data_IF_766826106586
#
_entry.id   IF_766826106586
#
_cell.length_a   1.000
_cell.length_b   1.000
_cell.length_c   1.000
_cell.angle_alpha   90.00
_cell.angle_beta   90.00
_cell.angle_gamma   90.00
#
_symmetry.space_group_name_H-M   'P 1'
#
loop_
_entity.id
_entity.type
_entity.pdbx_description
1 polymer ?
#
# COMPACT_ATOMS: atom_id res chain seq x y z
N UNK A 1 4.73 -18.87 -11.99
CA UNK A 1 4.34 -18.23 -10.94
C UNK A 1 3.60 -19.39 -10.48
N UNK A 2 4.52 -19.37 -8.74
CA UNK A 2 3.93 -20.58 -7.32
C UNK A 2 2.33 -20.08 -7.34
N UNK A 3 1.27 -20.82 -7.48
CA UNK A 3 -0.29 -20.30 -7.72
C UNK A 3 -0.32 -20.63 -6.00
N UNK A 4 -0.77 -19.59 -5.61
CA UNK A 4 -1.28 -19.33 -4.16
C UNK A 4 -2.79 -20.08 -4.12
N UNK A 5 -2.64 -21.90 -3.97
CA UNK A 5 -3.83 -22.66 -3.73
C UNK A 5 -4.40 -22.51 -2.27
N UNK A 6 -4.89 -21.36 -2.04
CA UNK A 6 -5.14 -21.26 -0.35
C UNK A 6 -6.59 -20.06 -0.43
N UNK A 7 -7.15 -20.66 0.05
CA UNK A 7 -8.47 -19.91 0.51
C UNK A 7 -8.05 -18.37 1.37
N UNK A 8 -8.33 -17.17 0.64
CA UNK A 8 -8.04 -15.83 0.56
C UNK A 8 -9.36 -15.37 1.53
N UNK A 9 -9.35 -14.73 3.10
CA UNK A 9 -10.19 -13.80 3.25
C UNK A 9 -9.98 -12.34 3.70
N UNK A 10 -10.71 -11.49 3.42
CA UNK A 10 -11.13 -10.43 3.70
C UNK A 10 -11.82 -9.82 4.36
N UNK A 11 -11.83 -9.11 5.56
CA UNK A 11 -12.48 -8.70 6.61
C UNK A 11 -12.06 -6.92 6.26
N UNK A 12 -13.35 -6.39 5.59
CA UNK A 12 -12.68 -4.91 5.78
C UNK A 12 -13.12 -5.07 3.50
N UNK A 13 -13.99 -4.19 3.23
CA UNK A 13 -14.10 -4.85 1.35
C UNK A 13 -13.98 -3.36 0.60
N UNK A 14 -12.92 -2.11 1.71
CA UNK A 14 -12.52 -1.03 0.90
C UNK A 14 -11.68 -0.84 -0.22
N UNK A 15 -11.50 0.48 -0.43
CA UNK A 15 -10.22 0.59 -1.73
C UNK A 15 -9.12 -0.52 -1.73
N UNK A 16 -8.69 -0.59 -0.80
CA UNK A 16 -7.43 -1.43 -0.56
C UNK A 16 -7.42 -2.80 -1.06
N UNK A 17 -8.67 -3.52 -0.12
CA UNK A 17 -9.04 -4.88 -0.14
C UNK A 17 -9.74 -5.03 -1.96
N UNK A 18 -9.96 -3.97 -2.10
CA UNK A 18 -10.50 -4.43 -3.09
C UNK A 18 -9.66 -4.03 -4.70
N UNK A 19 -8.64 -3.57 -3.96
CA UNK A 19 -7.19 -3.76 -5.29
C UNK A 19 -6.47 -4.84 -5.17
N UNK A 20 -6.35 -5.33 -4.61
CA UNK A 20 -5.73 -6.87 -3.75
C UNK A 20 -6.59 -7.83 -4.59
N UNK A 21 -7.78 -7.72 -3.76
CA UNK A 21 -8.84 -8.64 -4.57
C UNK A 21 -8.53 -8.83 -6.30
N UNK A 22 -8.81 -7.62 -6.63
CA UNK A 22 -8.57 -7.62 -8.29
C UNK A 22 -7.08 -8.19 -8.42
N UNK A 23 -6.11 -7.27 -8.03
CA UNK A 23 -4.87 -8.46 -8.62
C UNK A 23 -4.49 -9.60 -8.68
N UNK A 24 -5.20 -10.02 -7.15
CA UNK A 24 -5.79 -11.40 -7.09
C UNK A 24 -6.09 -11.74 -8.36
N UNK A 25 -7.07 -12.13 -8.82
CA UNK A 25 -8.22 -12.62 -9.95
C UNK A 25 -7.24 -12.30 -10.88
N UNK A 26 -6.34 -10.91 -10.97
CA UNK A 26 -5.88 -10.99 -12.25
C UNK A 26 -4.43 -11.93 -12.39
N UNK A 27 -4.20 -12.49 -11.27
CA UNK A 27 -3.12 -13.29 -11.24
C UNK A 27 -3.41 -14.51 -11.14
N UNK A 28 -4.53 -14.85 -11.94
CA UNK A 28 -5.40 -16.13 -11.86
C UNK A 28 -5.99 -16.90 -10.32
N UNK A 29 -5.76 -15.98 -9.26
CA UNK A 29 -6.42 -17.03 -8.26
C UNK A 29 -7.44 -17.22 -8.17
N UNK A 30 -8.43 -18.19 -8.00
CA UNK A 30 -10.10 -18.63 -7.76
C UNK A 30 -10.78 -18.12 -7.36
N UNK A 31 -11.56 -16.63 -8.14
CA UNK A 31 -12.24 -16.05 -6.75
C UNK A 31 -13.38 -16.54 -6.17
N UNK A 32 -13.60 -17.72 -6.27
CA UNK A 32 -14.49 -18.83 -5.61
C UNK A 32 -13.68 -18.96 -4.26
N UNK A 33 -12.40 -18.89 -4.03
CA UNK A 33 -11.47 -18.93 -2.88
C UNK A 33 -11.26 -18.08 -2.06
N UNK A 34 -11.70 -16.98 -2.75
CA UNK A 34 -11.57 -15.36 -2.40
C UNK A 34 -12.85 -15.30 -1.29
N UNK A 35 -13.22 -14.27 -0.29
CA UNK A 35 -14.69 -14.16 0.66
C UNK A 35 -13.75 -12.74 1.25
N UNK A 36 -14.87 -11.93 0.70
CA UNK A 36 -14.81 -10.68 1.61
C UNK A 36 -15.77 -10.20 2.48
N UNK A 37 -15.70 -9.38 3.49
CA UNK A 37 -16.77 -8.80 4.30
C UNK A 37 -16.68 -7.58 4.70
N UNK A 38 -17.57 -6.68 4.48
CA UNK A 38 -17.92 -5.69 5.11
C UNK A 38 -19.56 -5.08 5.48
N UNK A 39 -19.48 -4.21 6.25
CA UNK A 39 -20.71 -3.78 6.74
C UNK A 39 -21.92 -3.27 5.47
N UNK A 40 -20.86 -2.37 4.78
CA UNK A 40 -21.52 -2.13 3.72
C UNK A 40 -21.58 -2.69 2.95
N UNK A 41 -23.10 -2.80 1.86
CA UNK A 41 -23.52 -3.84 1.11
C UNK A 41 -23.01 -3.39 -0.47
N UNK A 42 -23.15 -1.97 -0.57
CA UNK A 42 -22.38 -1.38 -1.66
C UNK A 42 -21.25 -2.09 -1.95
N UNK A 43 -20.15 -2.07 -0.70
CA UNK A 43 -19.14 -2.78 -1.43
C UNK A 43 -18.54 -4.05 -1.59
N UNK A 44 -19.82 -4.62 -1.14
CA UNK A 44 -19.87 -6.66 -1.43
C UNK A 44 -20.32 -6.73 -2.71
N UNK A 45 -21.31 -5.92 -3.23
CA UNK A 45 -21.61 -5.90 -4.84
C UNK A 45 -20.97 -5.90 -5.52
N UNK A 46 -20.46 -4.62 -5.27
CA UNK A 46 -18.69 -4.60 -6.42
C UNK A 46 -18.20 -5.56 -6.65
N UNK A 47 -17.49 -5.91 -5.46
CA UNK A 47 -16.72 -7.26 -5.47
C UNK A 47 -17.69 -8.37 -5.98
N UNK A 48 -18.72 -9.03 -5.54
CA UNK A 48 -19.35 -10.08 -6.38
C UNK A 48 -19.64 -9.96 -7.84
N UNK A 49 -20.59 -8.68 -7.86
CA UNK A 49 -20.79 -8.48 -9.70
C UNK A 49 -19.83 -8.90 -10.71
N UNK A 50 -18.70 -7.94 -9.83
CA UNK A 50 -17.37 -7.52 -10.97
C UNK A 50 -16.40 -8.67 -11.00
N UNK A 51 -15.92 -9.43 -10.21
CA UNK A 51 -15.27 -10.55 -9.42
C UNK A 51 -15.01 -11.53 -9.47
N UNK A 52 -16.58 -11.49 -9.08
CA UNK A 52 -17.06 -13.00 -8.92
C UNK A 52 -16.69 -14.03 -7.26
N UNK A 53 -16.48 -12.79 -6.45
CA UNK A 53 -15.65 -12.84 -5.34
C UNK A 53 -16.91 -13.42 -4.41
N UNK A 54 -16.61 -14.40 -3.57
CA UNK A 54 -17.82 -14.69 -2.16
C UNK A 54 -17.90 -13.49 -1.71
N UNK A 55 -19.13 -12.91 -0.75
CA UNK A 55 -18.96 -11.46 0.00
C UNK A 55 -20.17 -12.33 1.21
N UNK A 56 -19.81 -11.41 2.23
CA UNK A 56 -20.47 -11.68 3.62
C UNK A 56 -20.73 -10.39 4.33
N UNK A 57 -21.77 -10.70 5.27
CA UNK A 57 -21.64 -9.55 6.53
C UNK A 57 -20.97 -10.00 7.50
N UNK A 58 -20.57 -11.62 7.89
CA UNK A 58 -20.58 -11.71 8.98
C UNK A 58 -18.67 -12.38 8.84
N UNK A 59 -18.15 -11.47 9.86
CA UNK A 59 -16.46 -11.69 9.77
C UNK A 59 -16.34 -12.99 10.22
N UNK A 60 -16.96 -14.00 11.40
CA UNK A 60 -16.70 -15.14 11.25
C UNK A 60 -16.49 -16.02 10.53
N UNK A 61 -17.69 -15.96 9.28
CA UNK A 61 -17.68 -16.49 8.23
C UNK A 61 -16.26 -16.55 7.66
N UNK A 62 -15.74 -15.44 7.40
CA UNK A 62 -14.34 -15.37 6.91
C UNK A 62 -13.46 -16.16 7.62
N UNK A 63 -13.24 -15.71 8.70
CA UNK A 63 -12.42 -16.66 9.50
C UNK A 63 -12.48 -18.21 9.19
N UNK A 64 -13.55 -18.74 9.32
CA UNK A 64 -13.61 -20.34 9.52
C UNK A 64 -13.67 -21.09 8.09
N UNK A 65 -13.81 -20.10 7.06
CA UNK A 65 -13.66 -20.38 5.28
C UNK A 65 -11.86 -20.17 4.89
N UNK A 66 -11.45 -19.36 5.18
CA UNK A 66 -9.87 -19.04 4.88
C UNK A 66 -8.52 -19.66 5.53
N UNK A 67 -7.57 -19.78 5.08
CA UNK A 67 -6.29 -20.47 5.03
C UNK A 67 -5.35 -19.06 5.62
N UNK A 68 -5.86 -17.88 4.46
CA UNK A 68 -5.31 -16.88 5.47
C UNK A 68 -6.26 -15.32 5.27
N UNK A 69 -6.00 -14.50 6.58
CA UNK A 69 -7.31 -13.56 6.87
C UNK A 69 -5.86 -12.52 6.69
N UNK A 70 -7.14 -11.54 5.71
CA UNK A 70 -6.30 -10.35 5.48
C UNK A 70 -7.21 -9.12 6.28
N UNK A 71 -6.96 -8.21 7.26
CA UNK A 71 -7.53 -7.12 8.06
C UNK A 71 -7.30 -6.08 7.27
N UNK A 72 -8.22 -5.86 6.33
CA UNK A 72 -8.23 -4.62 5.73
C UNK A 72 -9.22 -3.10 6.08
N UNK A 73 -8.88 -2.92 7.20
CA UNK A 73 -10.23 -2.58 8.05
C UNK A 73 -9.46 -0.86 8.77
N UNK A 74 -10.44 0.03 9.35
CA UNK A 74 -9.32 1.22 9.97
C UNK A 74 -9.02 0.81 10.96
N UNK A 75 -7.91 1.60 11.54
CA UNK A 75 -7.24 1.60 12.79
C UNK A 75 -7.86 1.72 14.05
N UNK A 76 -8.97 2.09 13.84
CA UNK A 76 -10.25 2.73 15.29
C UNK A 76 -10.86 1.35 15.63
N UNK A 77 -10.73 0.53 14.64
CA UNK A 77 -12.22 -0.51 15.07
C UNK A 77 -11.53 -1.93 15.08
N UNK A 78 -10.04 -1.88 14.69
CA UNK A 78 -9.38 -3.22 14.81
C UNK A 78 -9.36 -3.98 16.42
N UNK A 79 -9.98 -3.58 16.95
CA UNK A 79 -9.72 -4.17 18.29
C UNK A 79 -10.85 -4.89 18.38
N UNK A 80 -11.84 -4.01 18.32
CA UNK A 80 -13.27 -4.56 18.02
C UNK A 80 -13.44 -6.40 17.23
N UNK A 81 -13.24 -6.32 15.81
CA UNK A 81 -13.01 -6.92 14.87
C UNK A 81 -12.22 -8.33 16.01
N UNK A 82 -10.69 -7.82 16.18
CA UNK A 82 -10.06 -9.16 16.61
C UNK A 82 -10.67 -9.67 17.67
N UNK A 83 -11.70 -9.15 18.62
CA UNK A 83 -12.19 -9.48 19.54
C UNK A 83 -12.86 -10.66 19.39
N UNK A 84 -13.46 -9.90 18.74
CA UNK A 84 -15.25 -11.03 17.35
C UNK A 84 -14.48 -12.00 17.02
N UNK A 85 -13.54 -12.28 16.54
CA UNK A 85 -12.82 -13.34 15.47
C UNK A 85 -11.76 -14.06 16.36
N UNK A 86 -11.65 -13.65 17.34
CA UNK A 86 -10.61 -14.15 18.65
C UNK A 86 -10.76 -15.83 18.81
N UNK A 87 -11.49 -16.26 18.95
CA UNK A 87 -11.95 -17.51 19.17
C UNK A 87 -11.95 -18.87 18.07
N UNK A 88 -12.23 -18.40 16.66
CA UNK A 88 -12.07 -18.64 15.86
C UNK A 88 -10.99 -19.38 15.14
N UNK A 89 -9.96 -17.98 15.51
CA UNK A 89 -8.33 -17.93 14.78
C UNK A 89 -8.22 -19.15 15.68
N UNK A 90 -8.19 -19.09 17.17
CA UNK A 90 -7.70 -20.30 18.14
C UNK A 90 -8.21 -21.34 17.66
N UNK A 91 -8.71 -21.67 16.69
CA UNK A 91 -9.45 -22.82 16.55
C UNK A 91 -8.82 -23.36 15.20
N UNK A 92 -7.75 -22.40 14.02
CA UNK A 92 -7.62 -22.80 13.19
C UNK A 92 -6.15 -22.41 12.91
N UNK A 93 -5.31 -23.09 12.15
CA UNK A 93 -4.01 -22.17 12.11
C UNK A 93 -3.99 -21.28 11.07
N UNK A 94 -4.60 -20.34 11.05
CA UNK A 94 -4.52 -19.39 9.89
C UNK A 94 -3.60 -18.38 10.05
N UNK A 95 -3.24 -17.62 8.97
CA UNK A 95 -2.60 -16.61 8.55
C UNK A 95 -2.93 -15.38 8.87
N UNK A 96 -2.52 -14.45 8.97
CA UNK A 96 -3.21 -12.79 9.57
C UNK A 96 -2.16 -12.35 8.79
N UNK A 97 -3.27 -11.42 7.94
CA UNK A 97 -2.58 -10.27 7.31
C UNK A 97 -3.05 -8.88 7.53
N UNK A 98 -2.46 -8.05 8.79
CA UNK A 98 -3.16 -6.72 8.93
C UNK A 98 -2.52 -6.12 7.89
N UNK A 99 -3.18 -4.89 6.73
CA UNK A 99 -3.09 -3.66 6.92
C UNK A 99 -3.36 -2.45 7.20
N UNK A 100 -3.98 -2.50 7.85
CA UNK A 100 -3.96 -1.38 9.36
C UNK A 100 -3.22 -0.31 9.44
N UNK A 101 -3.15 0.81 9.17
CA UNK A 101 -2.32 1.98 9.22
C UNK A 101 -2.03 2.38 11.00
N UNK A 102 -0.66 2.46 11.13
CA UNK A 102 -0.62 2.53 12.25
C UNK A 102 -0.39 1.14 13.56
N UNK A 103 -1.54 0.04 13.30
CA UNK A 103 -1.37 -0.98 14.10
C UNK A 103 -0.12 -1.82 14.25
N UNK A 104 0.41 -1.59 15.60
CA UNK A 104 1.44 -2.73 15.33
C UNK A 104 1.43 -4.38 15.62
N UNK A 105 2.50 -5.41 15.23
CA UNK A 105 1.45 -6.53 15.72
C UNK A 105 1.58 -7.19 17.01
N UNK A 106 2.44 -6.10 17.70
CA UNK A 106 1.67 -6.57 19.31
C UNK A 106 0.71 -6.13 20.12
N UNK A 107 -0.10 -5.21 18.99
CA UNK A 107 -1.34 -5.38 19.60
C UNK A 107 -2.37 -6.37 19.17
N UNK A 108 -1.83 -6.77 18.07
CA UNK A 108 -2.74 -8.16 17.43
C UNK A 108 -2.74 -8.99 18.09
N UNK A 109 -1.36 -9.38 18.84
CA UNK A 109 -0.66 -10.28 19.83
C UNK A 109 -1.42 -10.79 20.91
N UNK A 110 -1.48 -9.16 21.53
CA UNK A 110 -2.05 -9.12 22.36
C UNK A 110 -3.44 -9.23 22.99
N UNK A 111 -4.24 -9.35 22.00
CA UNK A 111 -5.66 -9.83 21.47
C UNK A 111 -6.03 -11.42 21.12
N UNK A 112 -4.92 -12.03 20.34
CA UNK A 112 -5.23 -12.87 19.21
C UNK A 112 -4.48 -14.38 20.22
N UNK A 113 -2.95 -13.74 20.72
CA UNK A 113 -2.34 -14.42 21.23
C UNK A 113 -0.92 -15.00 20.40
N UNK A 114 0.26 -15.12 21.25
CA UNK A 114 1.33 -14.81 20.56
C UNK A 114 1.82 -15.74 19.82
N UNK A 115 0.82 -17.13 19.63
CA UNK A 115 1.18 -18.20 18.85
C UNK A 115 0.45 -17.78 17.34
N UNK A 116 -0.09 -16.89 17.50
CA UNK A 116 -0.60 -16.37 15.73
C UNK A 116 0.08 -16.00 14.92
N UNK A 117 0.12 -16.75 13.48
CA UNK A 117 1.27 -16.21 12.39
C UNK A 117 0.74 -14.95 12.06
N UNK A 118 1.05 -14.02 12.46
CA UNK A 118 1.11 -12.45 11.46
C UNK A 118 2.28 -11.95 10.83
N UNK A 119 1.54 -11.27 9.99
CA UNK A 119 2.59 -10.05 9.44
C UNK A 119 1.49 -8.83 9.06
N UNK A 120 2.11 -7.77 9.40
CA UNK A 120 2.31 -6.39 9.15
C UNK A 120 2.70 -6.28 7.57
N UNK A 121 1.24 -4.95 7.13
CA UNK A 121 1.99 -5.05 5.87
C UNK A 121 1.63 -3.57 5.37
N UNK A 122 2.33 -2.85 4.70
CA UNK A 122 1.74 -1.33 4.43
C UNK A 122 2.60 -1.34 3.27
N UNK A 123 1.02 -1.40 1.91
CA UNK A 123 0.53 -1.34 0.40
C UNK A 123 0.12 0.03 0.13
N UNK A 124 0.46 0.90 -0.70
CA UNK A 124 0.17 2.30 -1.16
C UNK A 124 -0.88 2.37 -2.23
N UNK A 125 -1.47 2.94 -2.73
CA UNK A 125 -2.35 3.10 -3.59
C UNK A 125 -2.72 3.01 -4.87
N UNK A 126 -1.50 3.16 -6.02
CA UNK A 126 -0.81 2.38 -7.43
C UNK A 126 -1.38 1.29 -7.45
N UNK A 127 -1.51 0.53 -6.08
CA UNK A 127 -1.67 -0.97 -5.92
C UNK A 127 -3.20 -1.71 -7.02
N UNK A 128 -3.88 -0.19 -6.80
CA UNK A 128 -4.94 -0.59 -7.67
C UNK A 128 -5.10 -0.76 -9.43
N UNK A 129 -3.53 -0.10 -10.03
CA UNK A 129 -3.48 -0.57 -11.00
C UNK A 129 -1.98 -1.12 -11.27
N UNK A 130 -1.29 -2.01 -10.15
CA UNK A 130 -0.60 -3.41 -10.12
C UNK A 130 0.50 -2.27 -10.02
N UNK A 131 0.92 -1.19 -9.36
CA UNK A 131 1.75 -0.79 -10.06
C UNK A 131 2.44 -0.43 -8.13
N UNK A 132 1.79 -0.85 -7.17
CA UNK A 132 2.25 -0.89 -5.33
C UNK A 132 3.23 -0.89 -5.21
N UNK A 133 3.86 -0.70 -4.24
CA UNK A 133 4.64 -1.02 -3.76
C UNK A 133 4.24 -1.15 -1.73
N UNK A 134 4.79 -2.57 -1.33
CA UNK A 134 4.09 -2.85 0.09
C UNK A 134 5.21 -3.14 0.91
N UNK A 135 5.57 -3.03 1.98
CA UNK A 135 6.54 -3.74 3.18
C UNK A 135 5.45 -4.19 3.81
N UNK A 136 6.55 -5.42 4.31
CA UNK A 136 5.94 -6.41 4.61
C UNK A 136 6.71 -6.66 6.00
N UNK A 137 6.39 -7.34 7.68
CA UNK A 137 6.87 -7.31 8.16
C UNK A 137 6.29 -8.72 9.19
N UNK A 138 6.83 -9.82 9.43
CA UNK A 138 6.26 -10.90 9.90
C UNK A 138 6.58 -10.83 11.53
N UNK A 139 5.83 -11.32 12.26
CA UNK A 139 5.95 -11.71 14.40
C UNK A 139 7.36 -13.02 14.00
N UNK A 140 7.60 -13.70 14.86
CA UNK A 140 8.18 -14.69 15.86
C UNK A 140 7.42 -15.75 15.15
N UNK A 141 6.65 -16.45 15.10
CA UNK A 141 5.83 -16.86 14.94
C UNK A 141 4.97 -17.49 13.24
N UNK A 142 5.54 -16.71 12.71
CA UNK A 142 5.64 -16.85 11.16
C UNK A 142 6.51 -17.88 10.16
N UNK A 143 6.16 -18.44 9.94
CA UNK A 143 7.49 -19.72 9.18
C UNK A 143 7.87 -18.80 8.05
N UNK A 144 8.65 -19.42 7.03
CA UNK A 144 9.31 -19.04 5.83
C UNK A 144 8.34 -19.11 4.81
N UNK A 145 7.92 -20.26 5.10
CA UNK A 145 7.11 -20.62 3.87
C UNK A 145 4.66 -19.50 4.13
N UNK A 146 4.87 -19.10 4.97
CA UNK A 146 4.01 -17.51 5.44
C UNK A 146 4.36 -16.71 4.77
N UNK A 147 5.95 -16.23 4.83
CA UNK A 147 6.43 -15.03 4.34
C UNK A 147 6.48 -14.98 2.71
N UNK A 148 6.50 -16.22 2.38
CA UNK A 148 6.59 -16.65 0.67
C UNK A 148 5.47 -16.32 0.99
N UNK A 149 4.23 -16.88 1.57
CA UNK A 149 2.47 -16.40 0.79
C UNK A 149 2.10 -14.92 1.03
N UNK A 150 2.80 -14.27 2.12
CA UNK A 150 2.56 -12.90 2.36
C UNK A 150 3.03 -12.06 1.06
N UNK A 151 4.51 -12.23 0.65
CA UNK A 151 5.40 -11.83 -1.09
C UNK A 151 4.62 -12.26 -1.86
N UNK A 152 4.09 -13.26 -1.94
CA UNK A 152 2.73 -13.64 -3.02
C UNK A 152 1.82 -13.24 -3.17
N UNK A 153 1.30 -12.82 -2.27
CA UNK A 153 -0.04 -11.89 -2.20
C UNK A 153 -0.14 -10.64 -2.69
N UNK A 154 0.92 -9.85 -2.22
CA UNK A 154 1.16 -8.65 -2.58
C UNK A 154 2.05 -8.24 -3.52
N UNK A 155 2.71 -9.06 -4.19
CA UNK A 155 3.26 -9.07 -5.99
C UNK A 155 2.62 -9.34 -6.45
N UNK A 156 0.90 -9.55 -6.51
CA UNK A 156 -0.05 -9.32 -7.59
C UNK A 156 -0.67 -8.28 -7.82
N UNK A 157 0.02 -7.09 -6.90
CA UNK A 157 -0.82 -5.68 -6.96
C UNK A 157 0.67 -4.69 -7.25
N UNK A 158 2.26 -5.58 -7.38
CA UNK A 158 3.27 -4.38 -7.30
C UNK A 158 4.78 -5.02 -6.72
N UNK A 159 5.63 -4.18 -6.14
CA UNK A 159 6.75 -4.55 -5.68
C UNK A 159 6.63 -5.04 -4.13
N UNK A 160 7.44 -6.01 -3.67
CA UNK A 160 7.27 -6.27 -1.90
C UNK A 160 8.60 -6.17 -1.85
N UNK A 161 8.74 -5.78 -0.36
CA UNK A 161 10.11 -5.81 0.19
C UNK A 161 9.85 -5.98 1.68
N UNK A 162 10.72 -6.79 2.61
CA UNK A 162 10.66 -6.87 3.77
C UNK A 162 11.14 -5.69 4.27
N UNK A 163 10.91 -5.41 5.55
CA UNK A 163 11.84 -4.64 6.35
C UNK A 163 11.21 -5.34 7.92
N UNK A 164 11.66 -4.15 9.00
CA UNK A 164 12.08 -4.61 10.80
C UNK A 164 10.48 -3.66 10.76
N UNK A 165 9.97 -4.25 11.68
CA UNK A 165 8.62 -3.78 11.91
C UNK A 165 8.76 -2.37 12.25
N UNK A 166 9.60 -1.91 12.83
CA UNK A 166 9.61 -0.33 13.77
C UNK A 166 10.09 0.65 12.36
N UNK A 167 10.54 -0.15 11.15
CA UNK A 167 11.10 0.52 10.35
C UNK A 167 9.59 1.12 8.97
N UNK A 168 8.30 0.27 9.42
CA UNK A 168 7.18 0.16 8.56
C UNK A 168 6.59 2.35 8.73
N UNK A 169 7.38 2.66 9.98
CA UNK A 169 6.59 3.55 10.55
C UNK A 169 7.31 5.07 9.42
N UNK A 170 8.52 4.85 9.12
CA UNK A 170 8.86 5.81 8.11
C UNK A 170 8.88 5.45 6.45
N UNK A 171 7.97 3.82 6.24
CA UNK A 171 8.18 3.67 4.98
C UNK A 171 6.69 4.00 5.28
N UNK A 172 5.79 4.23 5.72
CA UNK A 172 4.57 4.73 5.23
C UNK A 172 4.19 6.09 5.50
N UNK A 173 5.66 7.04 5.74
CA UNK A 173 5.68 8.13 5.46
C UNK A 173 6.21 8.51 4.18
N UNK A 174 7.39 7.96 3.68
CA UNK A 174 7.83 7.78 2.43
C UNK A 174 7.44 7.26 1.18
N UNK A 175 6.65 6.17 1.53
CA UNK A 175 6.38 4.93 0.17
C UNK A 175 5.13 4.84 0.57
N UNK A 176 4.21 5.18 1.68
CA UNK A 176 2.76 4.25 1.64
C UNK A 176 2.03 5.67 1.45
N UNK A 177 2.47 6.61 2.01
CA UNK A 177 2.01 8.09 1.59
C UNK A 177 2.66 9.11 0.50
N UNK A 178 3.60 8.66 -0.11
CA UNK A 178 4.08 9.12 -1.28
C UNK A 178 3.34 9.21 -2.58
N UNK A 179 2.68 8.19 -3.26
CA UNK A 179 1.81 8.80 -4.27
C UNK A 179 1.13 10.53 -3.86
N UNK A 180 0.45 10.45 -3.05
CA UNK A 180 0.07 12.15 -2.48
C UNK A 180 1.16 13.06 -2.75
N UNK A 181 1.94 12.76 -2.20
CA UNK A 181 3.24 14.26 -2.79
C UNK A 181 3.36 14.23 -4.14
N UNK A 182 3.19 12.88 -5.00
CA UNK A 182 3.53 12.92 -6.35
C UNK A 182 2.54 13.70 -7.07
N UNK A 183 1.07 13.72 -6.60
CA UNK A 183 0.12 14.43 -7.15
C UNK A 183 -0.46 15.92 -6.52
N UNK A 184 0.36 16.01 -5.66
CA UNK A 184 0.34 17.87 -5.44
C UNK A 184 1.79 17.77 -5.58
N UNK A 185 2.59 17.68 -6.75
CA UNK A 185 3.55 17.89 -6.97
C UNK A 185 3.44 18.44 -8.58
N UNK A 186 2.35 17.20 -9.32
CA UNK A 186 1.13 17.61 -10.60
C UNK A 186 0.56 18.88 -10.49
N UNK A 187 -0.20 18.74 -9.17
CA UNK A 187 -1.04 20.32 -9.00
C UNK A 187 -0.46 21.43 -8.72
N UNK A 188 0.82 21.58 -8.42
CA UNK A 188 1.66 22.49 -8.32
C UNK A 188 2.16 23.02 -9.68
N UNK A 189 2.22 22.04 -10.16
CA UNK A 189 2.69 22.12 -12.33
C UNK A 189 1.92 22.70 -12.53
N UNK A 190 0.72 22.04 -12.60
CA UNK A 190 -0.42 22.50 -13.44
C UNK A 190 -0.66 23.89 -12.94
N UNK A 191 -0.93 24.57 -11.94
CA UNK A 191 -1.00 25.93 -11.41
C UNK A 191 -0.51 26.61 -12.44
N UNK A 192 1.33 26.36 -12.68
CA UNK A 192 2.43 26.65 -13.00
C UNK A 192 1.99 27.17 -14.27
N UNK A 193 1.29 26.14 -15.10
CA UNK A 193 1.28 26.18 -16.50
C UNK A 193 0.37 27.17 -17.06
N UNK A 194 -0.44 28.51 -16.09
CA UNK A 194 -1.15 29.44 -16.71
C UNK A 194 -0.90 29.66 -18.06
N UNK A 195 0.78 29.89 -18.55
CA UNK A 195 0.87 30.53 -20.26
C UNK A 195 0.74 29.38 -20.89
N UNK A 196 0.48 28.09 -20.57
CA UNK A 196 0.36 27.32 -21.60
C UNK A 196 -1.11 27.06 -21.85
N UNK A 197 -1.00 27.40 -23.58
CA UNK A 197 -2.39 27.40 -24.30
C UNK A 197 -2.74 25.90 -24.30
N UNK A 198 -2.53 25.19 -23.98
CA UNK A 198 -3.47 23.92 -24.12
C UNK A 198 -4.41 23.20 -23.10
N UNK A 199 -5.69 22.37 -23.53
CA UNK A 199 -6.09 22.28 -22.80
C UNK A 199 -5.76 21.56 -21.83
N UNK A 200 -6.66 21.76 -20.44
CA UNK A 200 -6.00 21.23 -19.17
C UNK A 200 -6.05 19.62 -18.72
N UNK A 201 -6.56 18.94 -19.45
CA UNK A 201 -6.65 17.49 -19.80
C UNK A 201 -5.34 16.61 -20.37
N UNK A 202 -5.23 17.79 -21.19
CA UNK A 202 -3.86 17.61 -22.13
C UNK A 202 -2.46 17.41 -21.17
N UNK A 203 -2.78 19.11 -20.83
CA UNK A 203 -1.73 19.43 -19.39
C UNK A 203 -1.45 18.03 -18.35
N UNK A 204 -2.29 17.46 -18.02
CA UNK A 204 -2.43 16.58 -17.01
C UNK A 204 -1.55 15.36 -17.77
N UNK A 205 -1.75 14.45 -18.94
CA UNK A 205 -1.49 13.95 -19.45
C UNK A 205 0.04 13.99 -19.53
N UNK A 206 0.46 14.97 -19.97
CA UNK A 206 1.94 15.98 -20.40
C UNK A 206 3.09 15.41 -19.13
N UNK A 207 2.20 16.00 -18.17
CA UNK A 207 3.07 16.13 -17.31
C UNK A 207 3.34 14.72 -16.05
N UNK A 208 2.21 14.54 -16.39
CA UNK A 208 2.25 12.59 -15.89
C UNK A 208 3.16 12.04 -16.64
N UNK A 209 3.18 11.90 -17.79
CA UNK A 209 3.95 11.36 -18.63
C UNK A 209 5.52 11.68 -18.71
N UNK A 210 5.52 13.50 -18.02
CA UNK A 210 7.22 13.38 -18.14
C UNK A 210 7.51 13.31 -16.53
N UNK A 211 6.57 13.09 -15.86
CA UNK A 211 7.28 12.22 -14.35
C UNK A 211 6.87 10.94 -14.27
N UNK A 212 6.52 10.31 -15.04
CA UNK A 212 6.43 8.38 -15.08
C UNK A 212 7.87 8.43 -15.80
N UNK A 213 8.17 8.96 -16.92
CA UNK A 213 9.44 8.40 -17.68
C UNK A 213 10.78 9.40 -17.05
N UNK A 214 10.49 10.33 -15.87
CA UNK A 214 12.08 10.41 -15.38
C UNK A 214 11.70 9.26 -14.07
N UNK A 215 10.97 8.90 -13.55
CA UNK A 215 11.01 7.78 -12.38
C UNK A 215 11.60 6.40 -12.95
N UNK A 216 11.07 6.12 -14.02
CA UNK A 216 10.91 5.21 -14.82
C UNK A 216 13.06 4.86 -15.39
N UNK A 217 13.38 6.56 -15.89
CA UNK A 217 14.69 6.66 -15.88
C UNK A 217 15.59 6.20 -14.52
N UNK A 218 15.15 6.63 -13.57
CA UNK A 218 16.09 6.58 -12.49
C UNK A 218 15.98 4.60 -12.40
N UNK A 219 14.78 4.30 -12.55
CA UNK A 219 14.94 2.88 -12.34
C UNK A 219 15.98 2.05 -13.03
N UNK A 220 16.01 2.09 -14.41
CA UNK A 220 16.68 1.57 -15.22
C UNK A 220 18.09 2.21 -15.14
N UNK A 221 18.61 3.06 -14.91
CA UNK A 221 19.97 4.21 -15.28
C UNK A 221 21.28 3.52 -13.42
N UNK A 222 22.30 3.18 -14.55
CA UNK A 222 22.79 3.02 -13.54
C UNK A 222 23.66 4.64 -12.24
N UNK A 223 23.48 5.34 -13.13
CA UNK A 223 23.13 6.83 -12.24
C UNK A 223 22.40 7.15 -11.28
N UNK A 224 23.48 8.10 -10.00
CA UNK A 224 22.14 8.52 -9.01
C UNK A 224 21.61 9.32 -9.33
N UNK A 225 20.53 10.04 -8.98
CA UNK A 225 19.24 10.64 -9.14
C UNK A 225 19.78 12.10 -9.24
N UNK A 226 21.04 12.03 -8.28
CA UNK A 226 21.91 13.72 -8.39
C UNK A 226 22.56 13.57 -9.94
N UNK A 227 22.91 12.93 -10.62
CA UNK A 227 23.74 12.43 -11.77
C UNK A 227 23.11 12.80 -12.77
N UNK A 228 21.95 11.83 -12.95
CA UNK A 228 20.76 12.28 -13.99
C UNK A 228 20.50 13.58 -13.90
N UNK A 229 20.34 14.54 -12.83
CA UNK A 229 19.56 16.14 -12.83
C UNK A 229 20.90 16.79 -13.11
N UNK A 230 22.34 16.56 -12.75
CA UNK A 230 23.05 17.69 -13.56
C UNK A 230 23.34 16.95 -14.99
N UNK A 231 23.05 16.36 -15.78
CA UNK A 231 23.24 15.71 -16.67
C UNK A 231 22.04 16.49 -18.03
N UNK A 232 20.85 16.96 -17.16
CA UNK A 232 19.84 17.72 -17.51
C UNK A 232 20.19 19.18 -17.42
N UNK A 233 21.37 19.91 -16.63
CA UNK A 233 21.18 21.00 -15.88
C UNK A 233 22.42 21.69 -16.76
N UNK A 234 21.88 22.06 -17.69
CA UNK A 234 23.12 23.00 -18.77
C UNK A 234 23.67 23.71 -17.78
N UNK A 235 24.74 24.58 -17.68
CA UNK A 235 25.52 25.59 -17.46
C UNK A 235 24.54 27.15 -17.91
N UNK A 236 23.95 28.01 -16.96
CA UNK A 236 23.14 28.89 -17.68
C UNK A 236 21.73 28.45 -18.16
N UNK A 237 21.08 27.36 -18.27
CA UNK A 237 19.95 26.51 -18.84
C UNK A 237 18.55 27.14 -18.14
N UNK A 238 17.48 26.94 -18.43
CA UNK A 238 16.30 27.03 -17.91
C UNK A 238 16.17 25.90 -16.97
N UNK A 239 16.68 24.62 -16.81
CA UNK A 239 17.15 23.96 -15.46
C UNK A 239 17.56 24.46 -14.73
N UNK A 240 18.80 25.11 -14.65
CA UNK A 240 19.58 25.63 -13.72
C UNK A 240 18.56 26.51 -12.89
N UNK A 241 18.19 27.81 -13.30
CA UNK A 241 17.68 28.69 -12.86
C UNK A 241 16.55 27.99 -12.40
N UNK A 242 15.59 27.21 -12.46
CA UNK A 242 14.42 26.17 -11.85
C UNK A 242 15.33 25.98 -10.40
N UNK A 243 16.13 24.90 -10.77
CA UNK A 243 16.91 24.36 -9.58
C UNK A 243 17.42 25.96 -8.56
N UNK A 244 18.14 26.31 -9.28
CA UNK A 244 18.44 27.45 -8.11
C UNK A 244 17.45 28.12 -7.13
N UNK A 245 16.04 27.88 -7.96
CA UNK A 245 15.02 28.62 -6.79
C UNK A 245 14.27 27.68 -6.09
N UNK A 246 14.69 26.39 -5.76
CA UNK A 246 14.14 25.08 -5.22
C UNK A 246 15.42 25.36 -4.40
N UNK A 247 16.36 25.50 -4.58
CA UNK A 247 17.79 25.55 -3.52
C UNK A 247 17.77 26.68 -2.79
N UNK A 248 17.58 28.12 -3.32
CA UNK A 248 16.82 29.15 -2.38
C UNK A 248 16.03 29.18 -1.19
N UNK A 249 14.87 28.24 -1.83
CA UNK A 249 13.83 28.17 -1.09
C UNK A 249 13.82 26.88 0.12
N UNK A 250 15.13 25.91 -0.12
CA UNK A 250 15.18 24.88 0.82
C UNK A 250 14.40 23.73 0.75
N UNK A 251 13.77 23.61 -1.34
CA UNK A 251 12.90 22.12 -1.27
C UNK A 251 13.35 20.75 -0.07
N UNK A 252 14.63 20.92 -0.42
CA UNK A 252 14.96 19.30 0.36
C UNK A 252 15.06 19.66 2.01
N UNK A 253 14.87 20.42 2.60
CA UNK A 253 14.51 20.72 4.24
C UNK A 253 13.26 21.05 3.84
N UNK A 254 12.29 21.20 3.46
CA UNK A 254 10.94 21.33 3.26
C UNK A 254 10.38 19.55 3.40
N UNK A 255 11.13 19.09 2.38
CA UNK A 255 10.96 17.77 2.16
C UNK A 255 11.00 17.04 3.06
N UNK A 256 12.13 16.86 4.09
CA UNK A 256 13.13 15.89 5.32
C UNK A 256 12.09 16.36 6.69
N UNK A 257 11.62 18.00 6.79
CA UNK A 257 10.27 18.32 7.66
C UNK A 257 9.30 17.69 7.52
N UNK A 258 8.67 17.47 6.31
CA UNK A 258 7.11 16.93 6.02
C UNK A 258 7.51 15.26 6.17
N UNK A 259 8.35 14.58 5.94
CA UNK A 259 8.88 13.12 5.87
C UNK A 259 9.05 12.89 7.94
N UNK A 260 9.87 13.51 8.34
CA UNK A 260 9.38 13.29 9.86
C UNK A 260 7.97 13.70 10.69
N UNK A 261 7.52 14.47 9.91
CA UNK A 261 5.93 15.12 10.52
C UNK A 261 4.93 13.98 10.29
N UNK A 262 5.14 13.44 8.95
CA UNK A 262 4.50 11.96 8.52
C UNK A 262 4.88 11.19 9.34
N UNK A 263 5.76 10.44 9.26
CA UNK A 263 6.47 9.34 10.07
C UNK A 263 5.65 9.05 11.70
N UNK A 264 5.99 10.30 12.25
CA UNK A 264 5.74 10.96 13.96
C UNK A 264 3.96 10.64 13.89
N UNK A 265 3.11 11.08 13.13
CA UNK A 265 2.01 10.93 12.82
C UNK A 265 1.47 9.52 12.49
N UNK A 266 2.12 8.63 12.07
CA UNK A 266 2.30 7.15 11.81
C UNK A 266 2.34 6.34 12.90
N UNK A 267 3.21 6.73 14.08
CA UNK A 267 3.89 6.41 14.82
C UNK A 267 2.63 6.65 16.07
N UNK A 268 1.67 7.92 16.15
CA UNK A 268 0.73 8.69 17.05
C UNK A 268 -0.57 7.31 16.68
N UNK A 269 -1.06 7.18 15.16
CA UNK A 269 -2.03 6.27 14.69
C UNK A 269 -1.74 5.03 15.91
N UNK A 270 -0.73 4.31 16.12
CA UNK A 270 -0.44 3.12 16.40
C UNK A 270 -0.44 2.76 17.95
N UNK A 271 -0.61 4.31 18.67
CA UNK A 271 -0.80 4.18 20.43
C UNK A 271 -2.33 3.92 19.99
#
# INVERSE_FOLDING_TARGET
MNELSVKIGFIGAGNMASALINGLVNSNHDPKKIIASSPEEEHLLKLSSGLGVKTTQDNLSVVKTSDIVILAIKPNIIEAVLSEIKEEVKKKDILILSIAAGVKIAKIESILGNTTRIFRAMPNTPASIMMGVTAISGNKSASSEDREKAKLLFECVGKVTEVKEDEIDIFTALIGSGPAYVFYLIESLLSSSSKFSLPEEEKVKLISSMIEGAAKLVSVSEDSPEILRNKVTSPGGVTQKAIEEFEKHKLKQIIEKSMESAEKRSVELGK
#
